data_IF_148967837366
#
_entry.id   IF_148967837366
#
_cell.length_a   1.000
_cell.length_b   1.000
_cell.length_c   1.000
_cell.angle_alpha   90.00
_cell.angle_beta   90.00
_cell.angle_gamma   90.00
#
_symmetry.space_group_name_H-M   'P 1'
#
loop_
_entity.id
_entity.type
_entity.pdbx_description
1 polymer ?
#
# COMPACT_ATOMS: atom_id res chain seq x y z
N UNK A 1 1.51 25.63 5.04
CA UNK A 1 2.02 24.09 4.90
C UNK A 1 2.49 23.43 4.56
N UNK A 2 3.86 23.06 4.78
CA UNK A 2 4.71 22.20 3.76
C UNK A 2 3.94 21.08 3.57
N UNK A 3 4.04 20.28 2.42
CA UNK A 3 3.18 19.19 1.52
C UNK A 3 4.21 17.66 2.62
N UNK A 4 3.31 17.26 2.96
CA UNK A 4 3.79 15.57 3.08
C UNK A 4 4.84 15.04 2.56
N UNK A 5 6.07 14.68 2.66
CA UNK A 5 6.91 14.14 2.13
C UNK A 5 8.06 14.62 1.58
N UNK A 6 7.70 16.25 1.40
CA UNK A 6 9.24 17.41 0.91
C UNK A 6 9.93 17.33 1.81
N UNK A 7 9.69 17.56 3.39
CA UNK A 7 10.71 18.18 4.37
C UNK A 7 10.49 17.07 5.18
N UNK A 8 11.29 16.35 6.07
CA UNK A 8 11.55 15.90 7.47
C UNK A 8 12.28 16.19 8.15
N UNK A 9 12.07 16.91 9.89
CA UNK A 9 12.95 17.32 10.51
C UNK A 9 13.20 16.62 11.81
N UNK A 10 14.37 16.47 12.14
CA UNK A 10 14.65 15.59 13.56
C UNK A 10 15.78 16.47 14.33
N UNK A 11 15.52 16.42 15.25
CA UNK A 11 15.76 17.13 16.71
C UNK A 11 16.71 15.48 17.16
N UNK A 12 18.13 16.18 16.81
CA UNK A 12 18.68 14.53 17.33
C UNK A 12 18.79 13.44 16.60
N UNK A 13 17.73 12.24 16.97
CA UNK A 13 17.54 11.17 16.15
C UNK A 13 16.06 11.20 16.23
N UNK A 14 15.26 12.33 16.97
CA UNK A 14 13.67 11.97 16.87
C UNK A 14 12.91 13.13 15.96
N UNK A 15 12.06 12.71 15.23
CA UNK A 15 11.11 13.11 14.30
C UNK A 15 10.36 13.82 14.78
N UNK A 16 10.69 15.70 14.40
CA UNK A 16 10.00 17.12 14.82
C UNK A 16 8.69 17.11 14.35
N UNK A 17 8.00 17.74 14.67
CA UNK A 17 6.64 18.86 13.63
C UNK A 17 7.18 19.86 13.15
N UNK A 18 7.68 20.06 11.79
CA UNK A 18 8.05 21.58 11.43
C UNK A 18 6.54 21.95 11.55
N UNK A 19 6.52 23.24 11.79
CA UNK A 19 5.07 24.21 11.71
C UNK A 19 5.46 25.14 10.83
N UNK A 20 6.60 25.70 11.08
CA UNK A 20 6.98 26.79 10.00
C UNK A 20 8.36 26.64 9.45
N UNK A 21 8.55 26.96 8.08
CA UNK A 21 9.97 27.27 7.58
C UNK A 21 10.62 28.37 7.27
N UNK A 22 11.10 28.83 7.46
CA UNK A 22 11.59 29.84 6.88
C UNK A 22 12.90 30.07 5.85
N UNK A 23 14.13 31.15 6.05
CA UNK A 23 15.19 31.08 5.36
C UNK A 23 16.16 31.12 6.71
N UNK A 24 16.10 31.91 7.63
CA UNK A 24 16.46 32.01 8.92
C UNK A 24 16.39 31.23 9.91
N UNK A 25 15.28 30.29 9.47
CA UNK A 25 14.73 29.43 10.91
C UNK A 25 13.76 28.86 10.60
N UNK A 26 13.17 27.89 11.37
CA UNK A 26 11.98 27.47 11.77
C UNK A 26 11.26 26.69 12.64
N UNK A 27 10.08 26.78 12.81
CA UNK A 27 9.18 26.69 14.31
C UNK A 27 9.05 24.73 14.39
N UNK A 28 8.68 24.27 15.64
CA UNK A 28 8.47 23.65 15.04
C UNK A 28 7.62 22.83 17.02
N UNK A 29 6.90 22.04 16.93
CA UNK A 29 6.66 21.32 18.22
C UNK A 29 6.19 20.09 18.65
N UNK A 30 7.10 19.73 19.73
CA UNK A 30 6.50 18.56 20.75
C UNK A 30 5.47 18.56 22.06
N UNK A 31 5.51 17.25 22.41
CA UNK A 31 4.46 16.90 23.43
C UNK A 31 5.40 17.04 24.90
N UNK A 32 6.88 16.84 24.55
CA UNK A 32 6.94 17.04 26.01
C UNK A 32 8.48 17.54 25.56
N UNK A 33 8.96 18.05 26.35
CA UNK A 33 10.12 19.49 26.55
C UNK A 33 11.21 18.77 26.25
N UNK A 34 11.87 18.94 25.09
CA UNK A 34 13.14 18.87 24.70
C UNK A 34 14.42 19.54 25.52
N UNK A 35 15.14 18.57 26.15
CA UNK A 35 16.00 19.07 27.04
C UNK A 35 17.03 19.53 26.73
N UNK A 36 17.85 18.85 25.65
CA UNK A 36 19.20 19.40 25.14
C UNK A 36 18.93 19.42 23.51
N UNK A 37 19.06 19.74 23.12
CA UNK A 37 19.19 19.79 21.67
C UNK A 37 20.73 20.45 20.87
N UNK A 38 21.60 19.58 20.43
CA UNK A 38 23.20 19.50 19.59
C UNK A 38 23.15 20.27 18.66
N UNK A 39 21.69 19.32 17.25
CA UNK A 39 21.56 19.54 16.50
C UNK A 39 20.53 19.07 15.74
N UNK A 40 20.02 19.83 14.59
CA UNK A 40 18.47 19.50 13.48
C UNK A 40 19.37 18.85 12.17
N UNK A 41 18.39 17.77 11.95
CA UNK A 41 18.86 17.04 10.72
C UNK A 41 17.40 17.28 9.90
N UNK A 42 17.41 17.93 8.56
CA UNK A 42 16.87 17.63 7.63
C UNK A 42 16.95 17.20 6.66
N UNK A 43 15.67 16.43 6.19
CA UNK A 43 15.79 15.99 4.36
C UNK A 43 14.87 17.01 3.58
N UNK A 44 15.46 17.37 2.81
CA UNK A 44 14.93 18.27 1.81
C UNK A 44 14.61 17.36 0.69
N UNK A 45 13.43 17.62 -0.03
CA UNK A 45 13.17 16.77 -1.04
C UNK A 45 13.42 17.96 -2.44
N UNK A 46 14.90 17.23 -3.40
CA UNK A 46 14.76 18.26 -4.45
C UNK A 46 14.21 17.60 -5.32
N UNK A 47 13.14 18.57 -6.10
CA UNK A 47 12.58 18.01 -7.14
C UNK A 47 13.03 18.23 -8.15
N UNK A 48 13.76 18.52 -8.96
CA UNK A 48 14.63 18.25 -9.68
C UNK A 48 15.39 17.44 -10.13
N UNK A 49 16.44 16.93 -9.20
CA UNK A 49 17.27 15.84 -8.64
C UNK A 49 15.97 14.41 -8.51
N UNK A 50 14.99 14.49 -8.03
CA UNK A 50 14.06 13.61 -7.31
C UNK A 50 14.52 12.84 -6.47
N UNK A 51 15.41 13.43 -5.68
CA UNK A 51 16.12 12.72 -4.50
C UNK A 51 15.87 13.51 -3.16
N UNK A 52 16.08 13.17 -1.65
CA UNK A 52 16.32 13.74 -0.53
C UNK A 52 17.57 14.41 -0.55
N UNK A 53 17.78 15.54 -0.07
CA UNK A 53 18.92 15.56 0.63
C UNK A 53 19.45 16.25 1.95
N UNK A 54 20.31 15.51 2.47
CA UNK A 54 20.63 15.97 3.89
C UNK A 54 21.13 16.90 4.59
N UNK A 55 20.55 17.67 5.37
CA UNK A 55 21.35 19.06 5.96
C UNK A 55 21.42 19.10 7.20
N UNK A 56 22.50 18.90 8.34
CA UNK A 56 22.52 19.21 9.31
C UNK A 56 22.44 20.28 10.00
N UNK A 57 21.77 21.00 11.20
CA UNK A 57 22.33 22.66 11.21
C UNK A 57 22.96 22.22 12.94
N UNK A 58 23.49 23.09 12.97
CA UNK A 58 24.34 22.71 14.54
C UNK A 58 24.69 24.08 15.10
N UNK A 59 24.56 25.42 14.30
CA UNK A 59 24.40 26.20 14.26
C UNK A 59 23.32 27.01 14.39
N UNK A 60 23.04 27.52 16.09
CA UNK A 60 21.26 27.73 16.06
C UNK A 60 21.11 28.48 17.46
N UNK A 61 20.28 29.61 17.45
CA UNK A 61 19.69 30.04 18.59
C UNK A 61 18.14 29.46 18.90
N UNK A 62 17.66 28.60 19.81
CA UNK A 62 16.50 28.11 20.25
C UNK A 62 15.53 28.83 21.39
N UNK A 63 14.92 29.16 21.12
CA UNK A 63 13.67 29.73 21.89
C UNK A 63 12.37 28.77 21.95
N UNK A 64 12.29 28.86 23.32
CA UNK A 64 11.01 28.25 23.83
C UNK A 64 9.42 28.99 23.88
N UNK A 65 8.59 28.08 24.15
CA UNK A 65 7.10 28.64 24.26
C UNK A 65 6.01 27.62 24.37
N UNK A 66 5.41 27.59 25.72
CA UNK A 66 4.27 26.86 26.33
C UNK A 66 3.05 27.31 26.01
N UNK A 67 2.44 26.77 25.19
CA UNK A 67 0.75 26.98 24.77
C UNK A 67 0.12 25.51 25.55
N UNK A 68 -0.97 25.81 26.47
CA UNK A 68 -2.06 25.17 26.78
C UNK A 68 -2.59 24.94 25.67
N UNK A 69 -3.26 23.96 24.73
CA UNK A 69 -4.03 23.92 23.76
C UNK A 69 -5.24 22.76 24.78
N UNK A 70 -6.48 22.63 25.27
CA UNK A 70 -7.31 22.05 25.49
C UNK A 70 -6.91 21.12 26.24
N UNK A 71 -6.09 21.36 27.45
CA UNK A 71 -5.35 20.60 28.26
C UNK A 71 -4.72 19.74 28.37
N UNK A 72 -3.76 19.91 27.21
CA UNK A 72 -2.89 19.21 26.71
C UNK A 72 -1.44 20.08 26.16
N UNK A 73 -0.53 20.06 27.25
CA UNK A 73 0.43 20.83 26.95
C UNK A 73 1.28 21.15 25.79
N UNK A 74 1.33 22.22 24.91
CA UNK A 74 2.31 21.43 23.42
C UNK A 74 3.42 22.88 24.00
N UNK A 75 4.58 22.28 23.25
CA UNK A 75 5.80 23.01 23.66
C UNK A 75 6.25 23.36 22.24
N UNK A 76 6.59 24.80 22.05
CA UNK A 76 6.33 25.56 20.65
C UNK A 76 8.08 25.84 20.59
N UNK A 77 8.49 25.59 19.68
CA UNK A 77 9.90 26.32 19.32
C UNK A 77 10.36 27.17 17.98
N UNK A 78 10.84 27.84 18.74
CA UNK A 78 11.39 28.81 17.36
C UNK A 78 13.33 28.54 17.55
N UNK A 79 13.35 28.30 16.37
CA UNK A 79 14.75 28.02 15.84
C UNK A 79 15.22 28.66 14.66
N UNK A 80 16.35 29.81 15.20
CA UNK A 80 17.28 30.72 14.54
C UNK A 80 18.59 30.29 13.69
N UNK A 81 18.78 29.92 12.40
CA UNK A 81 20.36 30.03 11.97
C UNK A 81 20.60 30.58 10.69
N UNK A 82 22.11 31.05 10.60
CA UNK A 82 22.02 31.51 9.63
C UNK A 82 23.33 30.49 8.92
N UNK A 83 23.38 29.01 8.79
CA UNK A 83 23.87 28.61 8.14
C UNK A 83 23.19 28.23 6.80
N UNK A 84 24.57 28.60 5.73
CA UNK A 84 23.90 28.54 4.36
C UNK A 84 23.77 27.37 3.74
N UNK A 85 23.87 26.40 4.01
CA UNK A 85 23.40 25.33 3.60
C UNK A 85 21.96 24.75 4.15
N UNK A 86 21.90 25.52 5.55
CA UNK A 86 20.04 25.00 6.13
C UNK A 86 19.41 25.96 4.27
N UNK A 87 19.90 27.40 5.14
CA UNK A 87 19.05 28.09 4.27
C UNK A 87 19.07 28.18 2.40
N UNK A 88 19.92 27.90 1.44
CA UNK A 88 19.53 27.40 0.31
C UNK A 88 18.72 26.70 0.41
N UNK A 89 18.66 25.29 0.82
CA UNK A 89 17.70 24.17 0.79
C UNK A 89 16.33 24.71 1.23
N UNK A 90 16.13 25.32 2.22
CA UNK A 90 15.05 26.34 2.44
C UNK A 90 14.40 26.85 1.91
N UNK A 91 15.10 27.93 0.94
CA UNK A 91 14.82 28.90 0.17
C UNK A 91 14.73 28.36 -1.20
N UNK A 92 14.97 27.20 -2.03
CA UNK A 92 14.27 26.21 -2.68
C UNK A 92 13.09 25.41 -2.40
N UNK A 93 13.13 24.95 -1.34
CA UNK A 93 11.86 23.65 -0.77
C UNK A 93 10.48 25.35 -0.91
N UNK A 94 10.95 26.52 -0.09
CA UNK A 94 10.29 27.54 -0.13
C UNK A 94 9.67 27.93 -1.69
N UNK A 95 10.33 28.31 -2.39
CA UNK A 95 10.39 28.85 -4.03
C UNK A 95 9.52 27.66 -4.91
N UNK A 96 9.80 25.99 -4.72
CA UNK A 96 9.36 24.90 -5.42
C UNK A 96 7.71 24.79 -5.09
N UNK A 97 7.56 24.77 -3.68
CA UNK A 97 6.39 24.63 -3.04
C UNK A 97 5.11 25.96 -3.60
N UNK A 98 6.11 27.09 -3.63
CA UNK A 98 5.17 28.11 -4.00
C UNK A 98 4.76 28.09 -5.43
N UNK A 99 5.77 27.81 -6.28
CA UNK A 99 5.76 27.42 -8.00
C UNK A 99 4.74 26.48 -8.25
N UNK A 100 4.61 25.17 -7.10
CA UNK A 100 3.92 23.85 -7.45
C UNK A 100 2.27 24.32 -6.79
N UNK A 101 1.79 25.40 -5.50
CA UNK A 101 0.81 26.26 -5.30
C UNK A 101 0.03 26.95 -6.62
N UNK A 102 1.03 27.89 -7.02
CA UNK A 102 0.32 28.66 -8.08
C UNK A 102 0.08 27.43 -9.41
N UNK A 103 0.75 27.05 -9.67
CA UNK A 103 0.27 26.17 -10.79
C UNK A 103 -0.58 25.18 -10.66
N UNK A 104 -0.76 24.82 -9.08
CA UNK A 104 -2.10 23.82 -9.11
C UNK A 104 -3.40 24.97 -8.81
N UNK A 105 -3.26 26.18 -8.59
CA UNK A 105 -4.44 27.27 -8.41
C UNK A 105 -4.87 27.47 -9.76
N UNK A 106 -4.01 28.05 -10.37
CA UNK A 106 -4.03 27.61 -12.36
C UNK A 106 -4.75 26.75 -13.10
N UNK A 107 -4.87 25.10 -12.87
CA UNK A 107 -5.26 24.18 -12.76
C UNK A 107 -4.48 23.95 -13.96
N UNK A 108 -3.21 24.20 -14.31
CA UNK A 108 -2.55 23.82 -15.36
C UNK A 108 -1.65 23.02 -14.75
N UNK A 109 -2.15 21.82 -15.59
CA UNK A 109 -1.12 19.81 -15.80
C UNK A 109 0.34 20.73 -16.25
N UNK A 110 0.74 20.95 -15.03
CA UNK A 110 2.51 21.11 -15.83
C UNK A 110 3.49 19.82 -15.03
N UNK A 111 4.22 19.98 -15.96
CA UNK A 111 5.64 18.44 -15.37
C UNK A 111 5.72 18.41 -13.61
N UNK A 112 5.30 19.61 -12.99
CA UNK A 112 5.73 19.67 -11.82
C UNK A 112 4.65 18.98 -11.06
N UNK A 113 3.12 18.91 -11.64
CA UNK A 113 2.31 18.44 -11.03
C UNK A 113 2.36 17.16 -10.71
N UNK A 114 2.59 16.58 -12.16
CA UNK A 114 3.00 15.16 -12.32
C UNK A 114 4.18 14.48 -11.85
N UNK A 115 5.32 15.35 -11.82
CA UNK A 115 6.41 15.11 -10.70
C UNK A 115 6.04 14.99 -8.95
N UNK A 116 5.24 15.65 -8.64
CA UNK A 116 4.74 15.73 -7.54
C UNK A 116 3.70 15.23 -7.02
N UNK A 117 2.79 15.19 -7.50
CA UNK A 117 1.56 14.31 -7.47
C UNK A 117 1.16 13.05 -7.93
N UNK A 118 2.21 12.82 -9.02
CA UNK A 118 1.57 11.21 -9.57
C UNK A 118 -0.19 11.76 -10.48
N UNK A 119 -0.16 12.65 -10.83
CA UNK A 119 -1.60 12.65 -12.13
C UNK A 119 -1.75 11.38 -12.77
N UNK A 120 -3.59 11.41 -13.10
CA UNK A 120 -3.64 10.16 -13.60
C UNK A 120 -3.14 10.56 -15.43
N UNK A 121 -1.79 9.39 -15.11
CA UNK A 121 -1.34 9.48 -16.85
C UNK A 121 -2.12 9.29 -17.96
N UNK A 122 -2.46 8.91 -18.86
CA UNK A 122 -2.76 7.66 -19.72
C UNK A 122 -1.66 6.99 -19.94
N UNK A 123 -2.15 5.76 -20.08
CA UNK A 123 -1.25 4.61 -20.33
C UNK A 123 -0.95 4.47 -21.65
N UNK A 124 -0.17 5.65 -22.12
CA UNK A 124 0.71 5.88 -23.97
C UNK A 124 1.71 5.39 -23.62
N UNK A 125 2.18 5.26 -25.06
CA UNK A 125 3.74 4.40 -25.54
C UNK A 125 4.60 4.67 -24.54
N UNK A 126 4.47 5.94 -24.25
CA UNK A 126 5.88 6.68 -23.20
C UNK A 126 5.50 6.28 -21.87
N UNK A 127 4.58 6.33 -21.56
CA UNK A 127 4.26 6.18 -20.02
C UNK A 127 4.16 3.99 -19.95
N UNK A 128 4.18 3.40 -20.86
CA UNK A 128 4.14 2.15 -20.70
C UNK A 128 5.89 1.80 -21.01
N UNK A 129 6.53 2.02 -21.86
CA UNK A 129 8.20 2.26 -21.39
C UNK A 129 8.70 2.72 -20.27
N UNK A 130 8.03 4.04 -19.66
CA UNK A 130 8.39 4.59 -18.32
C UNK A 130 7.81 3.63 -17.04
N UNK A 131 7.28 3.13 -17.57
CA UNK A 131 6.74 1.86 -16.33
C UNK A 131 7.12 0.82 -16.42
N UNK A 132 7.51 0.09 -17.60
CA UNK A 132 8.43 -0.90 -17.85
C UNK A 132 10.15 -1.28 -17.46
N UNK A 133 10.54 0.25 -17.54
CA UNK A 133 11.89 0.47 -17.06
C UNK A 133 11.88 0.11 -15.20
N UNK A 134 10.98 1.18 -14.68
CA UNK A 134 10.57 1.24 -13.66
C UNK A 134 9.93 -0.26 -12.72
N UNK A 135 9.80 -0.90 -13.20
CA UNK A 135 9.29 -2.29 -12.96
C UNK A 135 10.34 -2.96 -13.23
N UNK A 136 11.32 -2.82 -13.72
CA UNK A 136 12.46 -3.63 -14.04
C UNK A 136 13.28 -3.67 -12.59
N UNK A 137 13.50 -2.13 -12.91
CA UNK A 137 14.55 -1.41 -11.30
C UNK A 137 14.04 -1.96 -10.52
N UNK A 138 12.58 -1.79 -9.86
CA UNK A 138 12.04 -2.53 -8.60
C UNK A 138 12.25 -3.92 -8.29
N UNK A 139 12.04 -4.92 -9.55
CA UNK A 139 11.83 -6.33 -8.75
C UNK A 139 13.81 -6.58 -9.13
N UNK A 140 14.65 -6.02 -9.94
CA UNK A 140 16.38 -6.20 -9.93
C UNK A 140 16.33 -5.63 -8.24
N UNK A 141 16.36 -4.83 -7.62
CA UNK A 141 16.42 -4.25 -6.42
C UNK A 141 15.75 -5.61 -5.40
N UNK A 142 14.69 -6.01 -6.05
CA UNK A 142 14.32 -7.03 -4.92
C UNK A 142 15.06 -8.65 -5.16
N UNK A 143 15.41 -8.53 -6.31
CA UNK A 143 16.36 -9.44 -6.19
C UNK A 143 17.90 -9.71 -5.46
N UNK A 144 18.23 -8.26 -6.11
CA UNK A 144 19.46 -8.25 -5.41
C UNK A 144 19.81 -8.27 -3.95
N UNK A 145 18.69 -8.10 -2.96
CA UNK A 145 18.53 -8.70 -1.67
C UNK A 145 18.46 -9.76 -1.03
N UNK A 146 17.89 -10.77 -2.28
CA UNK A 146 17.54 -12.13 -1.94
C UNK A 146 18.50 -12.95 -1.33
N UNK A 147 18.81 -14.14 -0.82
CA UNK A 147 19.61 -14.92 -0.47
C UNK A 147 19.09 -16.13 -0.50
N UNK A 148 20.01 -17.05 -0.74
CA UNK A 148 19.76 -18.72 -0.75
C UNK A 148 18.96 -18.79 0.28
N UNK A 149 19.39 -18.82 1.15
CA UNK A 149 18.05 -19.16 2.76
C UNK A 149 16.42 -18.57 2.76
N UNK A 150 16.60 -17.29 2.31
CA UNK A 150 15.22 -16.74 1.81
C UNK A 150 14.44 -17.81 0.83
N UNK A 151 15.02 -18.28 -0.02
CA UNK A 151 14.52 -19.06 -1.35
C UNK A 151 14.18 -20.61 -0.69
N UNK A 152 15.24 -20.72 0.53
CA UNK A 152 14.40 -21.84 1.47
C UNK A 152 13.02 -21.86 2.16
N UNK A 153 13.07 -20.35 2.41
CA UNK A 153 11.63 -20.51 2.86
C UNK A 153 10.66 -20.02 2.12
N UNK A 154 10.47 -19.45 1.13
CA UNK A 154 9.89 -19.15 0.44
C UNK A 154 9.29 -20.85 -0.20
N UNK A 155 9.71 -21.53 -0.03
CA UNK A 155 9.77 -22.95 -0.75
C UNK A 155 8.87 -23.79 0.42
N UNK A 156 8.61 -23.27 1.64
CA UNK A 156 8.27 -23.69 2.52
C UNK A 156 6.86 -23.45 2.57
N UNK A 157 6.85 -21.80 1.99
CA UNK A 157 5.10 -21.30 2.34
C UNK A 157 4.49 -21.97 0.69
N UNK A 158 3.26 -21.77 0.76
CA UNK A 158 2.45 -21.61 0.13
C UNK A 158 2.57 -20.30 -1.16
N UNK A 159 2.93 -20.27 -2.18
CA UNK A 159 2.49 -19.38 -3.14
C UNK A 159 1.58 -19.35 -4.28
N UNK A 160 0.84 -18.04 -4.18
CA UNK A 160 -0.07 -17.25 -4.70
C UNK A 160 -0.13 -16.18 -6.03
N UNK A 161 -0.48 -16.41 -6.17
CA UNK A 161 -1.08 -14.99 -7.09
C UNK A 161 -2.29 -14.52 -7.13
N UNK A 162 -2.44 -12.61 -6.97
CA UNK A 162 -3.30 -11.82 -6.73
C UNK A 162 -3.84 -11.85 -8.43
N UNK A 163 -5.02 -11.83 -8.62
CA UNK A 163 -5.57 -11.22 -9.97
C UNK A 163 -6.25 -10.43 -9.55
N UNK A 164 -6.52 -8.96 -9.81
CA UNK A 164 -7.15 -7.95 -8.81
C UNK A 164 -7.94 -7.31 -10.09
N UNK A 165 -8.11 -7.77 -11.25
CA UNK A 165 -8.43 -7.02 -12.11
C UNK A 165 -8.55 -7.46 -13.45
N UNK A 166 -9.95 -6.82 -14.07
CA UNK A 166 -10.22 -7.63 -15.09
C UNK A 166 -9.71 -7.77 -16.31
N UNK A 167 -8.54 -7.21 -16.32
CA UNK A 167 -7.52 -7.74 -17.14
C UNK A 167 -6.52 -9.15 -17.07
N UNK A 168 -6.55 -9.38 -15.76
CA UNK A 168 -5.58 -10.64 -14.94
C UNK A 168 -6.69 -11.54 -15.68
N UNK A 169 -8.32 -11.35 -15.44
CA UNK A 169 -9.41 -12.26 -15.05
C UNK A 169 -9.38 -13.28 -16.59
N UNK A 170 -9.67 -11.95 -17.27
CA UNK A 170 -9.51 -12.21 -19.31
C UNK A 170 -8.56 -12.68 -19.48
N UNK A 171 -6.95 -12.53 -19.11
CA UNK A 171 -5.52 -13.51 -19.75
C UNK A 171 -5.73 -15.23 -18.71
N UNK A 172 -6.05 -14.80 -17.45
CA UNK A 172 -6.22 -16.22 -16.78
C UNK A 172 -7.08 -17.32 -17.62
N UNK A 173 -8.55 -16.62 -18.03
CA UNK A 173 -10.00 -17.28 -18.36
C UNK A 173 -9.05 -17.58 -20.54
N UNK A 174 -8.26 -17.07 -20.63
CA UNK A 174 -8.04 -17.16 -22.08
C UNK A 174 -6.68 -18.38 -22.60
N UNK A 175 -6.02 -18.75 -21.35
CA UNK A 175 -4.77 -19.86 -21.96
C UNK A 175 -4.55 -20.29 -20.77
N UNK A 176 -4.42 -22.05 -20.98
CA UNK A 176 -4.15 -22.75 -19.59
C UNK A 176 -2.79 -21.94 -18.73
N UNK A 177 -3.20 -22.30 -17.50
CA UNK A 177 -2.42 -21.62 -16.25
C UNK A 177 -0.63 -21.93 -16.37
N UNK A 178 0.29 -22.46 -17.16
CA UNK A 178 1.10 -22.55 -17.10
C UNK A 178 1.84 -21.20 -18.11
N UNK A 179 0.82 -21.20 -19.65
CA UNK A 179 1.11 -19.99 -20.75
C UNK A 179 0.44 -18.46 -19.54
N UNK A 180 -0.59 -18.64 -18.59
CA UNK A 180 -0.68 -17.71 -18.23
C UNK A 180 0.36 -17.12 -17.02
N UNK A 181 1.26 -18.08 -16.54
CA UNK A 181 2.37 -18.01 -15.69
C UNK A 181 3.33 -17.30 -16.55
N UNK A 182 3.80 -17.64 -18.14
CA UNK A 182 5.17 -16.99 -18.51
C UNK A 182 4.80 -15.68 -18.68
N UNK A 183 3.30 -15.41 -19.18
CA UNK A 183 2.81 -14.22 -19.99
C UNK A 183 2.86 -12.96 -18.44
N UNK A 184 2.68 -13.67 -17.21
CA UNK A 184 2.73 -12.95 -16.29
C UNK A 184 3.75 -12.46 -15.88
N UNK A 185 4.91 -13.29 -15.56
CA UNK A 185 6.21 -13.15 -15.15
C UNK A 185 7.10 -12.08 -16.45
N UNK A 186 6.34 -11.98 -17.98
CA UNK A 186 7.05 -11.53 -18.77
C UNK A 186 6.25 -9.93 -18.73
N UNK A 187 4.74 -9.47 -18.55
CA UNK A 187 4.16 -8.49 -19.06
C UNK A 187 4.55 -7.79 -17.36
N UNK A 188 5.11 -8.05 -16.41
CA UNK A 188 5.43 -7.54 -15.20
C UNK A 188 6.96 -7.13 -15.29
N UNK A 189 7.74 -7.83 -16.45
CA UNK A 189 8.87 -7.29 -16.31
C UNK A 189 9.90 -7.78 -15.05
N UNK A 190 9.25 -9.32 -14.14
CA UNK A 190 9.87 -9.84 -13.22
C UNK A 190 10.41 -11.55 -13.62
N UNK A 191 10.55 -11.81 -14.45
CA UNK A 191 10.99 -12.86 -15.01
C UNK A 191 12.30 -13.32 -14.23
N UNK A 192 13.11 -12.23 -14.07
CA UNK A 192 14.62 -12.77 -12.95
C UNK A 192 13.98 -12.83 -11.90
N UNK A 193 13.03 -12.64 -10.91
CA UNK A 193 12.49 -12.84 -9.59
C UNK A 193 11.48 -13.96 -9.54
N UNK A 194 10.87 -14.61 -10.74
CA UNK A 194 10.33 -15.56 -10.72
C UNK A 194 11.29 -16.78 -10.38
N UNK A 195 12.40 -16.90 -10.61
CA UNK A 195 13.62 -17.96 -10.70
C UNK A 195 13.97 -18.08 -9.67
N UNK A 196 13.16 -17.34 -8.45
CA UNK A 196 13.86 -17.32 -6.93
C UNK A 196 12.10 -18.24 -6.18
N UNK A 197 11.49 -18.27 -7.08
CA UNK A 197 9.86 -18.38 -6.17
C UNK A 197 9.54 -19.88 -6.58
N UNK A 198 8.85 -20.26 -5.81
CA UNK A 198 7.95 -22.02 -6.18
C UNK A 198 7.21 -21.41 -7.41
N UNK A 199 6.26 -22.59 -7.60
CA UNK A 199 5.37 -22.40 -8.48
C UNK A 199 4.01 -22.09 -7.78
N UNK A 200 3.08 -20.86 -8.18
CA UNK A 200 1.93 -20.53 -7.60
C UNK A 200 0.89 -22.25 -7.68
N UNK A 201 0.54 -22.09 -6.21
CA UNK A 201 -0.21 -23.43 -6.15
C UNK A 201 -2.11 -22.81 -5.82
N UNK A 202 -2.19 -21.46 -5.93
CA UNK A 202 -3.65 -20.82 -5.17
C UNK A 202 -3.43 -19.35 -6.48
N UNK A 203 -4.52 -19.45 -6.43
CA UNK A 203 -5.37 -17.99 -7.01
C UNK A 203 -6.07 -16.95 -6.36
N UNK A 204 -5.50 -16.07 -6.01
CA UNK A 204 -6.38 -14.90 -5.27
C UNK A 204 -7.15 -14.21 -6.67
N UNK A 205 -8.81 -13.98 -6.27
CA UNK A 205 -9.76 -13.68 -7.07
C UNK A 205 -10.70 -12.62 -6.56
N UNK A 206 -10.33 -11.44 -7.23
CA UNK A 206 -11.35 -10.02 -6.69
C UNK A 206 -10.35 -9.15 -6.04
N UNK A 207 -10.53 -8.03 -6.00
CA UNK A 207 -10.38 -6.86 -5.20
C UNK A 207 -10.03 -6.52 -3.75
N UNK A 208 -9.59 -6.64 -3.13
CA UNK A 208 -9.31 -5.61 -1.82
C UNK A 208 -9.85 -4.45 -1.53
N UNK A 209 -9.51 -3.26 -2.41
CA UNK A 209 -9.92 -2.06 -2.66
C UNK A 209 -10.88 -1.43 -3.24
N UNK A 210 -11.82 -2.20 -4.37
CA UNK A 210 -12.38 -1.52 -4.84
C UNK A 210 -13.43 -2.76 -5.66
N UNK A 211 -14.43 -2.30 -5.19
CA UNK A 211 -15.46 -3.68 -5.30
C UNK A 211 -16.18 -3.43 -7.01
N UNK A 212 -15.66 -2.19 -7.68
CA UNK A 212 -15.80 -2.46 -8.94
C UNK A 212 -15.22 -3.15 -9.81
N UNK A 213 -13.93 -3.57 -9.39
CA UNK A 213 -13.18 -4.55 -10.02
C UNK A 213 -13.09 -5.96 -9.68
N UNK A 214 -14.22 -6.22 -8.72
CA UNK A 214 -14.71 -7.50 -8.65
C UNK A 214 -15.17 -8.23 -10.00
N UNK A 215 -14.69 -9.48 -10.12
CA UNK A 215 -15.14 -9.95 -11.48
C UNK A 215 -16.56 -10.41 -11.98
N UNK A 216 -17.42 -10.19 -12.83
CA UNK A 216 -18.85 -10.70 -12.80
C UNK A 216 -18.84 -11.73 -12.12
N UNK A 217 -19.85 -12.41 -12.04
CA UNK A 217 -20.26 -13.40 -11.12
C UNK A 217 -20.08 -15.16 -12.24
N UNK A 218 -20.65 -15.01 -13.18
CA UNK A 218 -20.44 -15.72 -14.54
C UNK A 218 -18.60 -15.70 -15.04
N UNK A 219 -17.98 -15.25 -14.84
CA UNK A 219 -16.07 -15.09 -14.58
C UNK A 219 -15.73 -15.53 -13.55
N UNK A 220 -16.38 -15.25 -12.37
CA UNK A 220 -15.76 -15.52 -11.55
C UNK A 220 -16.06 -16.99 -10.99
N UNK A 221 -17.07 -17.71 -11.61
CA UNK A 221 -17.37 -19.13 -11.41
C UNK A 221 -17.20 -20.16 -12.89
N UNK A 222 -16.41 -18.91 -13.62
CA UNK A 222 -16.18 -19.88 -14.75
C UNK A 222 -14.34 -19.83 -14.32
N UNK A 223 -13.70 -18.69 -13.93
CA UNK A 223 -12.00 -19.18 -13.32
C UNK A 223 -11.85 -20.01 -12.49
N UNK A 224 -13.38 -20.20 -11.27
CA UNK A 224 -13.44 -21.32 -9.94
C UNK A 224 -13.30 -22.16 -10.29
N UNK A 225 -13.79 -22.93 -11.67
CA UNK A 225 -13.97 -24.50 -12.51
C UNK A 225 -13.08 -24.65 -13.23
N UNK A 226 -12.30 -23.45 -13.78
CA UNK A 226 -10.91 -23.70 -14.43
C UNK A 226 -9.30 -23.93 -13.27
N UNK A 227 -10.14 -23.00 -12.19
CA UNK A 227 -9.22 -23.32 -11.68
C UNK A 227 -9.16 -25.06 -10.71
N UNK A 228 -10.12 -25.26 -10.42
CA UNK A 228 -10.37 -26.91 -9.94
C UNK A 228 -9.74 -27.66 -11.06
N UNK A 229 -10.01 -28.01 -12.29
CA UNK A 229 -9.98 -28.67 -13.36
C UNK A 229 -7.95 -28.30 -13.22
N UNK A 230 -7.35 -27.25 -13.25
CA UNK A 230 -5.86 -27.01 -13.24
C UNK A 230 -5.29 -27.30 -11.89
N UNK A 231 -6.39 -28.00 -11.12
CA UNK A 231 -5.99 -28.22 -9.14
C UNK A 231 -5.25 -26.90 -8.88
N UNK A 232 -5.56 -25.98 -8.98
CA UNK A 232 -5.41 -24.77 -8.39
C UNK A 232 -6.56 -24.15 -6.77
N UNK A 233 -5.59 -24.36 -6.04
CA UNK A 233 -6.78 -23.27 -4.70
C UNK A 233 -6.99 -22.16 -4.77
N UNK A 234 -8.48 -22.14 -4.17
CA UNK A 234 -8.67 -20.46 -4.82
C UNK A 234 -8.91 -19.47 -3.68
N UNK A 235 -8.67 -18.45 -3.06
CA UNK A 235 -8.95 -17.43 -2.44
C UNK A 235 -9.85 -16.14 -3.07
N UNK A 236 -11.20 -15.97 -2.73
CA UNK A 236 -12.12 -14.94 -3.40
C UNK A 236 -12.20 -13.58 -2.52
N UNK A 237 -11.57 -12.47 -2.51
CA UNK A 237 -11.14 -11.54 -2.10
C UNK A 237 -12.48 -10.34 -2.78
N UNK A 238 -12.98 -9.88 -1.52
CA UNK A 238 -13.69 -9.18 -1.03
C UNK A 238 -12.81 -7.99 -0.32
N UNK A 239 -13.75 -6.49 -1.20
CA UNK A 239 -13.50 -5.08 -0.49
C UNK A 239 -14.67 -5.24 0.56
N UNK A 240 -14.57 -3.91 0.93
CA UNK A 240 -15.65 -3.40 1.93
C UNK A 240 -17.16 -3.56 1.48
N UNK A 241 -18.27 -3.68 1.79
CA UNK A 241 -19.12 -3.92 1.61
C UNK A 241 -19.98 -2.68 1.18
N UNK A 242 -20.69 -2.43 0.46
CA UNK A 242 -21.26 -1.10 0.45
C UNK A 242 -22.94 -1.68 0.63
N UNK A 243 -23.79 -0.40 1.26
CA UNK A 243 -24.72 -0.67 1.49
C UNK A 243 -26.11 -0.93 0.52
N UNK A 244 -26.11 -0.64 -0.62
CA UNK A 244 -26.56 -0.63 -1.80
C UNK A 244 -25.71 -2.31 -2.80
N UNK A 245 -25.22 -3.01 -2.19
CA UNK A 245 -24.51 -4.05 -2.90
C UNK A 245 -24.73 -5.06 -1.80
N UNK A 246 -25.54 -5.09 -0.16
CA UNK A 246 -25.63 -6.01 0.76
C UNK A 246 -26.46 -6.84 0.51
N UNK A 247 -27.45 -7.14 -0.37
CA UNK A 247 -27.95 -7.98 -0.87
C UNK A 247 -27.39 -8.87 -2.03
N UNK A 248 -26.49 -8.37 -3.22
CA UNK A 248 -26.54 -9.03 -4.25
C UNK A 248 -25.08 -9.78 -3.35
N UNK A 249 -24.06 -9.32 -2.86
CA UNK A 249 -22.94 -10.01 -1.88
C UNK A 249 -23.57 -10.58 -1.18
N UNK A 250 -24.59 -11.28 -0.30
CA UNK A 250 -25.19 -11.93 -0.06
C UNK A 250 -25.69 -13.25 -0.80
N UNK A 251 -26.35 -13.02 -1.92
CA UNK A 251 -26.81 -13.87 -2.54
C UNK A 251 -25.79 -14.56 -3.32
N UNK A 252 -24.49 -13.83 -3.88
CA UNK A 252 -23.22 -14.06 -3.79
C UNK A 252 -22.85 -15.24 -3.40
N UNK A 253 -22.71 -15.10 -2.21
CA UNK A 253 -22.06 -15.77 -1.16
C UNK A 253 -23.08 -17.13 -0.77
N UNK A 254 -23.99 -17.00 -1.27
CA UNK A 254 -25.36 -18.32 -1.16
C UNK A 254 -24.84 -19.37 -2.02
N UNK A 255 -24.61 -18.79 -3.55
CA UNK A 255 -23.93 -19.42 -4.82
C UNK A 255 -23.32 -19.84 -4.72
N UNK A 256 -21.90 -19.23 -4.07
CA UNK A 256 -20.73 -19.94 -4.12
C UNK A 256 -20.60 -21.20 -2.52
N UNK A 257 -21.26 -20.70 -1.79
CA UNK A 257 -21.08 -21.97 -1.04
C UNK A 257 -22.46 -23.36 -1.53
N UNK A 258 -22.95 -22.85 -2.33
CA UNK A 258 -24.08 -24.17 -3.12
C UNK A 258 -22.89 -24.92 -3.93
N UNK A 259 -22.31 -23.82 -4.90
CA UNK A 259 -20.63 -24.69 -5.71
C UNK A 259 -20.22 -25.34 -5.02
N UNK A 260 -19.45 -24.97 -3.91
CA UNK A 260 -18.58 -25.53 -2.98
C UNK A 260 -19.17 -26.65 -2.27
N UNK A 261 -20.29 -26.86 -2.34
CA UNK A 261 -20.74 -28.26 -1.51
C UNK A 261 -21.54 -29.35 -2.58
N UNK A 262 -21.46 -28.32 -3.87
CA UNK A 262 -21.78 -29.01 -5.30
C UNK A 262 -20.42 -30.08 -5.54
N UNK A 263 -19.22 -29.48 -5.31
CA UNK A 263 -17.97 -29.83 -5.60
C UNK A 263 -17.03 -30.20 -4.86
N UNK A 264 -17.69 -30.89 -3.49
CA UNK A 264 -17.14 -31.36 -2.27
C UNK A 264 -15.44 -30.88 -2.21
N UNK A 265 -15.67 -29.15 -1.91
CA UNK A 265 -14.41 -28.04 -1.93
C UNK A 265 -14.97 -27.06 -0.96
N UNK A 266 -13.59 -26.15 -0.66
CA UNK A 266 -13.29 -25.02 0.11
C UNK A 266 -13.18 -24.21 -0.49
N UNK A 267 -13.14 -23.12 -0.20
CA UNK A 267 -13.37 -21.82 -0.32
C UNK A 267 -12.44 -20.76 0.38
N UNK A 268 -11.95 -20.44 0.52
CA UNK A 268 -11.33 -19.13 1.33
C UNK A 268 -11.86 -17.93 0.69
N UNK A 269 -12.34 -16.80 2.18
CA UNK A 269 -12.90 -15.71 1.66
C UNK A 269 -12.02 -14.43 2.48
N UNK A 270 -11.17 -13.81 1.37
CA UNK A 270 -10.51 -12.39 2.44
C UNK A 270 -11.75 -11.59 2.88
N UNK A 271 -12.07 -11.36 4.13
CA UNK A 271 -13.13 -10.23 4.56
C UNK A 271 -12.36 -9.46 5.03
N UNK A 272 -12.98 -7.95 4.16
CA UNK A 272 -12.63 -6.76 4.55
C UNK A 272 -13.34 -6.02 5.02
N UNK A 273 -14.74 -6.09 5.22
CA UNK A 273 -15.65 -5.47 6.33
C UNK A 273 -16.29 -6.85 7.02
N UNK A 274 -16.82 -5.27 7.98
CA UNK A 274 -17.35 -6.90 9.38
C UNK A 274 -18.83 -7.00 9.25
N UNK A 275 -18.96 -6.85 8.65
CA UNK A 275 -20.49 -7.31 7.74
C UNK A 275 -20.89 -8.70 7.35
N UNK A 276 -19.49 -8.84 6.40
CA UNK A 276 -19.63 -9.78 6.06
C UNK A 276 -19.32 -11.40 6.71
N UNK A 277 -18.99 -10.99 8.16
CA UNK A 277 -18.92 -12.17 8.95
C UNK A 277 -20.33 -12.57 8.95
N UNK A 278 -20.98 -11.59 9.22
CA UNK A 278 -21.84 -12.02 9.81
C UNK A 278 -22.94 -12.63 8.86
N UNK A 279 -22.50 -12.60 7.11
CA UNK A 279 -23.27 -13.05 6.33
C UNK A 279 -22.28 -14.17 6.38
N UNK A 280 -21.45 -14.92 6.31
CA UNK A 280 -20.86 -16.59 6.15
C UNK A 280 -20.60 -16.80 7.54
N UNK A 281 -21.65 -16.55 8.47
CA UNK A 281 -21.90 -17.77 9.55
C UNK A 281 -22.40 -18.63 9.66
N UNK A 282 -23.09 -19.11 8.73
CA UNK A 282 -23.80 -20.43 8.71
C UNK A 282 -22.99 -21.68 7.00
N UNK A 283 -22.12 -20.76 6.42
CA UNK A 283 -21.28 -21.29 5.87
C UNK A 283 -19.87 -21.67 5.80
N UNK A 284 -19.44 -21.63 6.70
CA UNK A 284 -17.61 -21.22 7.50
C UNK A 284 -17.16 -22.38 7.05
N UNK A 285 -17.79 -23.54 7.05
CA UNK A 285 -17.74 -24.89 7.01
C UNK A 285 -16.42 -25.35 5.21
N UNK A 286 -17.82 -24.69 4.44
CA UNK A 286 -16.93 -24.27 2.90
C UNK A 286 -16.45 -23.34 2.50
N UNK A 287 -17.16 -21.78 2.94
CA UNK A 287 -16.52 -20.68 2.89
C UNK A 287 -15.79 -19.82 4.09
N UNK A 288 -14.24 -19.88 4.03
CA UNK A 288 -13.58 -20.11 5.23
C UNK A 288 -13.21 -18.46 5.27
N UNK A 289 -13.80 -17.86 6.12
CA UNK A 289 -13.26 -16.54 6.60
C UNK A 289 -11.60 -15.87 6.88
N UNK A 290 -11.30 -15.27 6.40
CA UNK A 290 -9.52 -14.95 6.13
C UNK A 290 -9.38 -13.17 6.55
N UNK A 291 -9.06 -12.97 7.77
CA UNK A 291 -8.98 -11.24 8.21
C UNK A 291 -8.08 -10.96 7.20
N UNK A 292 -8.86 -9.77 6.60
CA UNK A 292 -8.26 -9.07 5.41
C UNK A 292 -7.66 -7.79 5.65
N UNK A 293 -6.57 -7.33 4.54
CA UNK A 293 -5.78 -6.31 5.07
C UNK A 293 -6.17 -5.11 5.17
N UNK A 294 -7.27 -5.17 4.93
CA UNK A 294 -8.03 -3.48 5.72
C UNK A 294 -8.80 -3.47 7.01
N UNK A 295 -9.12 -4.50 7.44
CA UNK A 295 -9.05 -5.29 9.01
C UNK A 295 -7.69 -5.32 9.98
N UNK A 296 -6.86 -5.71 9.39
CA UNK A 296 -5.59 -6.08 9.81
C UNK A 296 -4.88 -4.77 9.64
N UNK A 297 -5.10 -3.41 9.83
CA UNK A 297 -4.54 -2.30 9.96
C UNK A 297 -3.34 -2.27 10.99
N UNK A 298 -2.36 -1.41 9.82
CA UNK A 298 -0.76 -0.97 10.78
C UNK A 298 -0.72 0.13 9.94
N UNK A 299 0.32 0.83 10.67
CA UNK A 299 0.88 2.04 10.78
C UNK A 299 2.09 1.28 9.10
N UNK A 300 1.77 2.09 7.87
CA UNK A 300 2.50 1.85 6.53
C UNK A 300 2.82 3.75 5.75
N UNK A 301 3.75 3.55 6.08
CA UNK A 301 4.82 4.91 5.55
C UNK A 301 6.00 4.88 4.71
N UNK A 302 5.71 4.89 3.73
CA UNK A 302 7.36 4.64 2.90
C UNK A 302 8.67 5.38 3.71
N UNK A 303 8.36 6.67 4.47
CA UNK A 303 8.73 7.26 4.80
C UNK A 303 9.67 6.82 6.23
N UNK A 304 9.36 5.73 6.46
CA UNK A 304 9.95 4.92 7.89
C UNK A 304 10.80 4.41 7.81
N UNK A 305 11.62 4.34 6.22
CA UNK A 305 13.65 4.08 6.31
C UNK A 305 13.90 5.44 7.06
N UNK A 306 13.34 6.57 6.64
CA UNK A 306 14.01 7.24 7.32
C UNK A 306 13.61 8.10 8.93
N UNK A 307 12.98 7.23 9.42
CA UNK A 307 12.68 7.46 10.67
C UNK A 307 13.29 6.33 11.74
N UNK A 308 14.26 7.36 12.35
CA UNK A 308 14.89 6.80 13.91
C UNK A 308 14.25 6.71 14.87
N UNK A 309 14.33 5.48 15.72
CA UNK A 309 13.10 5.56 16.99
C UNK A 309 12.64 3.80 16.88
N UNK A 310 12.01 4.12 17.99
CA UNK A 310 11.59 2.75 18.20
C UNK A 310 10.61 2.40 17.43
N UNK A 311 11.25 1.55 16.27
CA UNK A 311 10.72 0.82 15.63
C UNK A 311 9.72 -0.44 15.83
N UNK A 312 9.93 -1.04 17.29
CA UNK A 312 9.16 -2.43 17.86
C UNK A 312 7.57 -1.94 18.13
N UNK A 313 7.57 -0.76 18.35
CA UNK A 313 5.78 -0.02 18.09
C UNK A 313 5.60 -0.44 17.05
N UNK A 314 5.93 -0.51 16.13
CA UNK A 314 4.69 -0.58 14.89
C UNK A 314 5.59 -2.36 14.30
N UNK A 315 6.13 -2.62 14.81
CA UNK A 315 6.43 -4.38 14.80
C UNK A 315 5.05 -4.93 15.10
N UNK A 316 4.06 -4.86 15.99
CA UNK A 316 2.70 -5.45 16.25
C UNK A 316 1.89 -4.49 15.89
N UNK A 317 0.45 -5.17 16.10
CA UNK A 317 -0.50 -4.65 15.80
C UNK A 317 -1.99 -5.24 16.75
N UNK A 318 -2.98 -5.20 16.70
CA UNK A 318 -3.81 -5.80 17.15
C UNK A 318 -3.96 -7.37 17.11
N UNK A 319 -3.65 -7.77 16.02
CA UNK A 319 -3.70 -9.22 15.72
C UNK A 319 -2.61 -9.84 16.22
N UNK A 320 -1.26 -8.96 16.91
CA UNK A 320 -0.73 -9.59 17.77
C UNK A 320 -1.13 -10.19 19.33
N UNK A 321 -1.87 -9.80 19.88
CA UNK A 321 -2.52 -10.05 21.12
C UNK A 321 -3.39 -11.26 21.19
N UNK A 322 -3.03 -12.31 22.30
CA UNK A 322 -3.72 -13.60 22.12
C UNK A 322 -5.01 -13.27 22.18
N UNK A 323 -5.75 -12.73 23.15
CA UNK A 323 -6.97 -12.38 23.29
C UNK A 323 -8.07 -11.96 22.07
N UNK A 324 -7.12 -11.08 21.38
CA UNK A 324 -7.98 -10.41 20.22
C UNK A 324 -8.20 -11.57 18.97
N UNK A 325 -7.40 -12.24 18.83
CA UNK A 325 -7.05 -13.58 17.94
C UNK A 325 -8.04 -14.63 18.92
N UNK A 326 -8.50 -15.17 19.74
CA UNK A 326 -9.26 -15.52 20.26
C UNK A 326 -10.98 -15.38 20.63
N UNK A 327 -10.94 -14.14 20.36
CA UNK A 327 -12.11 -13.08 19.77
C UNK A 327 -12.65 -13.40 18.76
N UNK A 328 -12.07 -13.79 18.08
CA UNK A 328 -11.60 -13.24 16.30
C UNK A 328 -12.30 -15.30 16.06
N UNK A 329 -11.37 -15.83 16.46
CA UNK A 329 -11.92 -17.28 15.97
C UNK A 329 -13.25 -18.15 16.82
N UNK A 330 -13.10 -17.47 17.66
CA UNK A 330 -14.66 -18.25 18.93
C UNK A 330 -16.07 -17.32 18.33
N UNK A 331 -15.52 -16.14 17.87
CA UNK A 331 -16.81 -15.41 17.48
C UNK A 331 -17.19 -15.65 15.96
N UNK A 332 -15.88 -15.59 14.81
CA UNK A 332 -16.52 -15.73 13.62
C UNK A 332 -15.46 -16.67 12.84
N UNK A 333 -14.99 -17.34 13.57
CA UNK A 333 -14.03 -18.60 13.00
C UNK A 333 -12.82 -18.03 12.09
N UNK A 334 -12.23 -17.26 12.13
CA UNK A 334 -11.39 -16.66 11.84
C UNK A 334 -9.94 -17.48 12.61
N UNK A 335 -9.12 -18.23 11.44
CA UNK A 335 -7.83 -18.73 11.75
C UNK A 335 -6.38 -18.33 10.94
N UNK A 336 -7.33 -17.56 10.01
CA UNK A 336 -5.71 -16.93 8.62
C UNK A 336 -5.70 -15.28 8.52
N UNK A 337 -4.83 -14.88 8.57
CA UNK A 337 -4.84 -13.33 8.25
C UNK A 337 -3.82 -13.00 7.34
N UNK A 338 -4.69 -11.93 6.30
CA UNK A 338 -3.91 -11.31 5.27
C UNK A 338 -2.71 -10.01 5.80
N UNK A 339 -1.63 -10.18 5.76
CA UNK A 339 -0.83 -9.22 5.88
C UNK A 339 0.17 -9.13 4.97
N UNK A 340 0.57 -7.22 4.96
CA UNK A 340 1.23 -6.36 3.89
C UNK A 340 2.33 -6.72 4.38
N UNK A 341 3.94 -6.60 3.08
CA UNK A 341 5.38 -5.91 3.72
C UNK A 341 4.91 -4.68 3.69
N UNK A 342 5.80 -4.25 4.30
CA UNK A 342 5.75 -2.78 4.53
C UNK A 342 7.15 -1.74 5.21
N UNK A 343 8.26 -2.29 4.56
CA UNK A 343 9.34 -1.73 4.13
C UNK A 343 10.23 -1.68 5.69
N UNK A 344 9.63 -2.35 6.73
CA UNK A 344 10.23 -2.40 7.83
C UNK A 344 9.64 -3.66 8.87
N UNK A 345 10.42 -4.24 10.02
CA UNK A 345 10.39 -5.59 10.23
C UNK A 345 9.03 -5.82 11.23
N UNK A 346 8.30 -7.06 11.00
CA UNK A 346 6.80 -7.30 11.15
C UNK A 346 7.02 -8.62 12.29
N UNK A 347 6.21 -8.19 13.41
CA UNK A 347 6.45 -9.68 13.83
C UNK A 347 4.79 -10.13 14.04
N UNK A 348 4.81 -11.61 13.16
CA UNK A 348 4.07 -12.08 13.01
C UNK A 348 3.99 -13.12 14.13
N UNK A 349 2.61 -13.42 14.65
CA UNK A 349 1.82 -14.78 15.27
C UNK A 349 1.98 -15.80 14.75
N UNK A 350 2.24 -16.89 15.65
CA UNK A 350 2.05 -18.19 15.44
C UNK A 350 1.05 -18.70 14.71
N UNK A 351 0.39 -18.10 14.09
CA UNK A 351 -0.62 -18.85 13.13
C UNK A 351 -0.68 -19.01 11.74
N UNK A 352 -1.77 -18.96 10.79
CA UNK A 352 -1.86 -18.76 9.82
C UNK A 352 -2.06 -17.58 8.83
N UNK A 353 -0.22 -17.00 8.48
CA UNK A 353 -0.03 -15.46 8.02
C UNK A 353 -0.27 -15.87 6.34
N UNK A 354 -0.83 -14.96 5.88
CA UNK A 354 -0.42 -14.76 4.49
C UNK A 354 -0.13 -13.24 4.21
N UNK A 355 1.20 -13.75 3.44
CA UNK A 355 1.49 -12.23 3.60
C UNK A 355 1.92 -11.60 1.88
N UNK A 356 1.72 -10.53 1.54
CA UNK A 356 0.91 -9.89 0.24
C UNK A 356 2.37 -8.89 0.38
N UNK A 357 2.96 -9.55 -1.46
CA UNK A 357 4.58 -8.85 -1.69
C UNK A 357 4.47 -8.53 -2.93
N UNK A 358 5.50 -7.81 -3.44
CA UNK A 358 5.81 -7.24 -3.13
C UNK A 358 5.55 -5.59 -2.99
N UNK A 359 4.17 -5.20 -3.11
CA UNK A 359 3.74 -4.36 -2.87
C UNK A 359 2.69 -4.19 -1.52
N UNK A 360 2.67 -2.89 -1.17
CA UNK A 360 1.87 -3.00 0.26
C UNK A 360 0.77 -1.39 0.12
N UNK A 361 0.08 -1.39 0.10
CA UNK A 361 -1.02 -0.43 0.25
C UNK A 361 -1.00 0.61 1.41
N UNK A 362 -0.45 2.03 0.95
CA UNK A 362 -0.32 3.23 1.84
C UNK A 362 -1.17 3.72 1.88
N UNK A 363 -2.43 4.20 0.87
CA UNK A 363 -4.02 4.82 1.15
C UNK A 363 -4.57 4.17 0.41
N UNK A 364 -5.68 4.24 1.02
CA UNK A 364 -6.84 3.60 0.13
C UNK A 364 -7.86 4.69 0.37
N UNK A 365 -9.38 4.80 -0.77
CA UNK A 365 -10.13 5.82 -0.48
C UNK A 365 -11.22 5.04 -0.87
N UNK A 366 -12.26 5.51 -0.03
CA UNK A 366 -13.71 4.95 -0.43
C UNK A 366 -14.05 5.63 -1.86
N UNK A 367 -13.56 6.78 -1.83
CA UNK A 367 -13.92 7.42 -3.17
C UNK A 367 -12.43 7.90 -4.30
N UNK A 368 -12.66 6.98 -5.26
CA UNK A 368 -11.48 6.85 -6.35
C UNK A 368 -11.53 8.26 -6.72
N UNK A 369 -9.73 8.71 -6.70
CA UNK A 369 -9.31 10.07 -7.23
C UNK A 369 -9.07 10.17 -8.67
N UNK A 370 -8.85 8.82 -9.40
CA UNK A 370 -9.37 8.48 -10.91
C UNK A 370 -10.63 8.95 -11.30
N UNK A 371 -11.74 8.47 -10.94
CA UNK A 371 -12.66 8.31 -10.70
C UNK A 371 -13.38 10.14 -11.29
N UNK A 372 -12.76 10.84 -10.01
CA UNK A 372 -12.65 12.06 -9.60
C UNK A 372 -12.34 12.86 -10.53
N UNK A 373 -11.13 12.75 -10.78
CA UNK A 373 -10.23 13.55 -12.13
C UNK A 373 -10.83 13.49 -13.30
N UNK A 374 -11.27 11.79 -13.92
CA UNK A 374 -11.70 11.79 -15.08
C UNK A 374 -12.80 12.19 -15.46
N UNK A 375 -14.20 12.18 -14.37
CA UNK A 375 -15.41 12.25 -14.46
C UNK A 375 -16.07 13.42 -14.54
N UNK A 376 -15.23 14.41 -13.66
CA UNK A 376 -15.71 15.54 -12.99
C UNK A 376 -14.04 17.04 -13.66
N UNK A 377 -12.88 16.00 -13.75
CA UNK A 377 -11.84 17.15 -13.84
C UNK A 377 -11.62 17.74 -12.28
N UNK A 378 -12.12 16.92 -11.27
CA UNK A 378 -11.87 17.56 -9.98
C UNK A 378 -11.06 16.82 -8.86
N UNK A 379 -10.10 16.38 -8.67
CA UNK A 379 -9.50 15.48 -7.65
C UNK A 379 -10.02 15.29 -6.39
N UNK A 380 -10.20 16.79 -6.21
CA UNK A 380 -11.29 16.75 -4.42
C UNK A 380 -12.73 16.26 -3.92
N UNK A 381 -12.75 15.98 -5.26
CA UNK A 381 -14.63 15.84 -5.43
C UNK A 381 -14.91 14.60 -4.73
N UNK A 382 -15.36 14.23 -3.59
CA UNK A 382 -15.41 12.83 -3.27
C UNK A 382 -17.03 12.68 -3.32
N UNK A 383 -17.25 11.63 -4.50
CA UNK A 383 -18.42 11.08 -4.81
C UNK A 383 -17.97 9.43 -4.65
N UNK A 384 -19.12 8.76 -4.14
CA UNK A 384 -19.04 7.12 -4.47
C UNK A 384 -19.30 6.93 -5.70
N UNK A 385 -18.09 6.41 -6.22
CA UNK A 385 -18.18 5.54 -8.14
C UNK A 385 -19.33 4.58 -8.06
N UNK A 386 -20.61 4.80 -8.11
CA UNK A 386 -21.28 3.67 -8.54
C UNK A 386 -21.30 2.96 -9.70
N UNK A 387 -20.82 3.22 -10.89
CA UNK A 387 -20.78 3.23 -12.17
C UNK A 387 -20.19 3.96 -12.70
N UNK A 388 -18.76 3.05 -12.69
CA UNK A 388 -17.26 3.43 -13.22
C UNK A 388 -17.27 2.57 -14.06
N UNK A 389 -16.57 3.15 -15.69
CA UNK A 389 -15.85 2.43 -16.49
C UNK A 389 -14.89 1.89 -16.88
N UNK A 390 -14.49 2.06 -15.54
CA UNK A 390 -13.32 1.39 -15.47
C UNK A 390 -12.15 2.13 -16.07
N UNK A 391 -12.02 3.39 -15.14
CA UNK A 391 -11.10 4.32 -15.49
C UNK A 391 -9.37 4.14 -15.49
N UNK A 392 -9.02 3.56 -14.30
CA UNK A 392 -7.92 2.77 -14.22
C UNK A 392 -7.71 1.73 -14.76
N UNK A 393 -8.24 1.17 -16.07
CA UNK A 393 -7.67 0.52 -16.83
C UNK A 393 -6.84 1.26 -18.26
N UNK A 394 -7.36 2.45 -17.73
CA UNK A 394 -6.49 3.29 -19.19
C UNK A 394 -5.32 4.30 -18.26
N UNK A 395 -5.59 4.77 -17.23
CA UNK A 395 -4.59 5.65 -16.34
C UNK A 395 -4.46 5.05 -15.03
N UNK A 396 -3.45 6.00 -14.84
CA UNK A 396 -2.71 5.59 -13.69
C UNK A 396 -1.93 6.51 -12.91
N UNK A 397 -1.81 6.73 -11.85
CA UNK A 397 -1.11 7.69 -10.87
C UNK A 397 0.62 6.86 -10.96
N UNK A 398 1.81 7.65 -11.35
CA UNK A 398 3.09 7.63 -11.20
C UNK A 398 3.50 8.58 -10.10
N UNK A 399 4.00 8.30 -9.25
CA UNK A 399 4.93 8.85 -8.14
C UNK A 399 6.88 9.19 -8.21
N UNK A 400 7.15 9.93 -7.85
CA UNK A 400 8.70 10.20 -8.33
C UNK A 400 9.11 9.01 -7.81
N UNK A 401 10.48 8.43 -8.16
CA UNK A 401 11.32 7.50 -8.15
C UNK A 401 11.28 7.13 -6.89
N UNK A 402 11.81 7.90 -6.21
CA UNK A 402 12.76 7.70 -4.97
C UNK A 402 11.30 7.27 -3.99
N UNK A 403 10.27 7.38 -4.27
CA UNK A 403 9.35 6.96 -3.44
C UNK A 403 8.75 5.28 -3.04
N UNK A 404 9.55 5.16 -4.74
CA UNK A 404 8.81 3.32 -5.20
C UNK A 404 7.31 3.03 -4.85
N UNK A 405 6.40 4.47 -5.35
CA UNK A 405 4.93 4.28 -5.64
C UNK A 405 4.23 4.53 -6.59
N UNK A 406 3.27 3.73 -7.01
CA UNK A 406 2.07 3.67 -7.82
C UNK A 406 0.89 3.70 -7.49
N UNK A 407 -0.55 4.76 -7.55
CA UNK A 407 -1.38 4.89 -7.65
C UNK A 407 -2.13 4.21 -8.64
N UNK A 408 -2.74 3.19 -8.01
CA UNK A 408 -3.88 2.14 -9.02
C UNK A 408 -4.87 2.09 -8.28
N UNK A 409 -6.25 2.51 -9.32
CA UNK A 409 -7.70 2.58 -9.00
C UNK A 409 -7.91 3.59 -7.71
N UNK A 410 -8.54 3.18 -6.41
CA UNK A 410 -9.00 4.17 -5.57
C UNK A 410 -7.73 3.83 -4.51
N UNK A 411 -6.69 3.44 -4.68
CA UNK A 411 -5.37 2.92 -3.61
C UNK A 411 -3.79 3.81 -4.15
N UNK A 412 -2.84 3.89 -3.51
CA UNK A 412 -1.73 4.19 -3.19
C UNK A 412 -0.99 2.60 -2.87
N UNK A 413 0.12 2.39 -3.59
CA UNK A 413 1.05 1.20 -3.56
C UNK A 413 2.38 1.90 -2.99
N UNK A 414 3.18 1.39 -2.33
CA UNK A 414 4.51 1.18 -2.08
C UNK A 414 5.18 0.26 -2.25
N UNK A 415 6.36 0.22 -3.07
CA UNK A 415 7.31 -1.20 -2.84
C UNK A 415 8.34 -1.04 -1.44
N UNK A 416 7.59 -2.59 -1.24
CA UNK A 416 9.40 -2.85 -0.78
C UNK A 416 10.29 -4.02 -0.74
N UNK A 417 11.03 -3.54 -1.28
CA UNK A 417 13.04 -4.08 -1.71
C UNK A 417 13.10 -5.59 -1.19
N UNK A 418 12.44 -5.36 0.35
CA UNK A 418 13.05 -6.41 1.41
C UNK A 418 11.53 -8.06 1.47
N UNK A 419 10.88 -7.33 0.87
CA UNK A 419 9.45 -8.32 1.04
C UNK A 419 9.62 -9.61 1.10
N UNK A 420 10.37 -10.35 0.27
CA UNK A 420 10.98 -11.39 0.04
C UNK A 420 12.31 -12.22 0.95
N UNK A 421 12.55 -11.28 1.94
CA UNK A 421 13.63 -11.23 3.09
C UNK A 421 12.44 -12.73 3.83
N UNK A 422 13.96 -13.26 4.52
CA UNK A 422 13.16 -14.17 5.50
C UNK A 422 12.18 -13.75 6.88
N UNK A 423 10.61 -14.14 6.81
CA UNK A 423 9.84 -14.13 7.79
C UNK A 423 9.31 -15.45 7.95
N UNK A 424 9.90 -15.03 9.82
CA UNK A 424 9.18 -16.33 10.27
C UNK A 424 7.40 -16.41 10.52
N UNK A 425 6.95 -17.35 10.59
CA UNK A 425 5.49 -17.41 10.50
C UNK A 425 4.61 -16.85 9.20
N UNK A 426 5.39 -17.39 8.49
CA UNK A 426 4.40 -16.91 6.86
C UNK A 426 4.10 -18.26 6.36
N UNK A 427 3.41 -18.62 6.13
CA UNK A 427 2.30 -19.64 5.71
C UNK A 427 2.41 -20.05 4.11
N UNK A 428 1.76 -18.64 3.84
CA UNK A 428 1.55 -18.26 2.46
C UNK A 428 2.42 -16.79 1.98
N UNK A 429 3.00 -17.03 0.69
CA UNK A 429 3.23 -15.80 0.09
C UNK A 429 2.37 -15.78 -1.26
N UNK A 430 1.64 -14.26 -0.95
CA UNK A 430 0.43 -13.68 -1.71
C UNK A 430 1.49 -12.43 -3.16
N UNK A 431 1.68 -13.24 -4.18
CA UNK A 431 2.66 -11.82 -5.02
C UNK A 431 1.43 -10.94 -5.90
N UNK A 432 1.67 -10.06 -5.92
CA UNK A 432 0.91 -8.93 -6.04
C UNK A 432 1.66 -8.26 -7.07
N UNK A 433 1.78 -8.48 -8.22
CA UNK A 433 2.91 -7.44 -9.06
C UNK A 433 1.96 -6.22 -9.77
N UNK A 434 2.40 -5.21 -10.14
CA UNK A 434 1.02 -4.37 -10.45
C UNK A 434 1.21 -3.75 -11.88
#
# INVERSE_FOLDING_TARGET
>A
MIPFGLLAGFAEDDEIRITELAEEGFCFRTLEPVEKISRFRFCFYDMAASEYQEVAVTQFELLESRSDTVGIPVYEYTVYTEQGAYRSHAQAMILQYDRFVRQKLSLEEGEWSEAMCGYPAKKDADFARNLAEQKRAWFAACVETMTASDTELLTKAELALELDRPELYEQYAAMPFAQFLDWYWQENKAVELQKWLPVPTRLYLGNAFCHLLFPPENQLFAMLEKAREESLAVTVTFSYVREYLLTETKALLERLEAWCRANDCTVEIVVNDWSMFSMLADARDVLVPCFGTLLNKRKKDPRMCYKKGDTGLFAQNSVNASFYRTYLEERYGIQSYEWESCGYTQQLPETANHLHVPFYQTNTSQYCPLYAVCKYGERGRQELPVNCPGYCSKQVCLYPKHLNMVGRYNSLFALDERAFLRKENVSRVVVNLL
#
